data_IF_357736066996
#
_entry.id   IF_357736066996
#
_cell.length_a   1.000
_cell.length_b   1.000
_cell.length_c   1.000
_cell.angle_alpha   90.00
_cell.angle_beta   90.00
_cell.angle_gamma   90.00
#
_symmetry.space_group_name_H-M   'P 1'
#
loop_
_entity.id
_entity.type
_entity.pdbx_description
1 polymer ?
#
# COMPACT_ATOMS: atom_id res chain seq x y z
N UNK A 1 6.94 11.57 -4.15
CA UNK A 1 5.80 12.23 -2.92
C UNK A 1 4.28 12.40 -4.37
N UNK A 2 4.57 13.22 -5.27
CA UNK A 2 3.26 14.22 -5.55
C UNK A 2 2.54 12.47 -6.16
N UNK A 3 3.22 11.79 -6.98
CA UNK A 3 2.61 10.66 -7.66
C UNK A 3 2.20 9.60 -6.32
N UNK A 4 2.42 9.20 -4.82
CA UNK A 4 1.88 8.25 -3.99
C UNK A 4 0.76 9.09 -3.54
N UNK A 5 0.80 10.56 -3.19
CA UNK A 5 -0.29 11.12 -2.84
C UNK A 5 -1.14 11.63 -3.46
N UNK A 6 -1.15 11.47 -4.97
CA UNK A 6 -2.39 11.41 -6.18
C UNK A 6 -2.89 10.09 -6.16
N UNK A 7 -1.92 8.92 -6.03
CA UNK A 7 -2.30 7.40 -5.76
C UNK A 7 -3.04 7.01 -4.79
N UNK A 8 -3.01 8.02 -3.41
CA UNK A 8 -3.40 7.78 -2.08
C UNK A 8 -5.01 8.19 -1.93
N UNK A 9 -4.44 9.66 -2.83
CA UNK A 9 -5.78 10.48 -2.19
C UNK A 9 -7.06 10.00 -3.88
N UNK A 10 -6.33 10.33 -5.17
CA UNK A 10 -7.81 10.35 -5.94
C UNK A 10 -7.63 8.73 -6.69
N UNK A 11 -6.93 7.55 -6.47
CA UNK A 11 -7.02 6.44 -6.97
C UNK A 11 -7.71 5.36 -5.85
N UNK A 12 -6.94 5.57 -4.43
CA UNK A 12 -7.32 4.41 -3.27
C UNK A 12 -8.84 5.36 -2.71
N UNK A 13 -9.25 6.61 -3.02
CA UNK A 13 -10.11 7.81 -2.65
C UNK A 13 -10.25 7.40 -0.76
N UNK A 14 -8.47 7.99 -0.73
CA UNK A 14 -8.07 7.94 1.03
C UNK A 14 -8.54 9.10 1.90
N UNK A 15 -9.65 9.46 2.65
CA UNK A 15 -9.57 10.66 3.34
C UNK A 15 -8.57 10.73 3.62
N UNK A 16 -8.13 12.06 3.45
CA UNK A 16 -7.23 12.82 4.76
C UNK A 16 -7.56 13.38 5.76
N UNK A 17 -7.10 12.95 6.98
CA UNK A 17 -7.32 13.26 8.26
C UNK A 17 -6.63 14.01 8.75
N UNK A 18 -4.81 14.66 8.50
CA UNK A 18 -4.18 15.72 9.15
C UNK A 18 -3.14 15.58 7.71
N UNK A 19 -2.88 17.20 7.53
CA UNK A 19 -1.74 17.25 6.52
C UNK A 19 -0.99 17.98 6.86
N UNK A 20 0.65 17.84 7.17
CA UNK A 20 1.56 18.88 7.95
C UNK A 20 2.54 19.11 6.70
N UNK A 21 3.40 20.07 7.19
CA UNK A 21 4.65 20.70 6.14
C UNK A 21 5.30 19.37 5.60
N UNK A 22 5.19 18.26 6.23
CA UNK A 22 6.61 17.05 5.48
C UNK A 22 5.50 15.91 6.11
N UNK A 23 4.07 16.14 6.14
CA UNK A 23 3.65 14.72 6.29
C UNK A 23 1.86 14.54 6.21
N UNK A 24 1.66 13.88 5.57
CA UNK A 24 0.05 13.50 4.79
C UNK A 24 -0.24 11.95 6.10
N UNK A 25 -1.97 12.47 6.46
CA UNK A 25 -2.19 11.11 7.39
C UNK A 25 -3.21 10.97 6.65
N UNK A 26 -3.56 9.85 6.19
CA UNK A 26 -5.16 9.16 5.68
C UNK A 26 -5.84 8.18 6.32
N UNK A 27 -6.47 7.97 6.43
CA UNK A 27 -7.87 7.42 7.27
C UNK A 27 -8.07 6.05 6.22
N UNK A 28 -7.77 4.46 6.61
CA UNK A 28 -7.79 3.47 6.06
C UNK A 28 -8.69 2.64 6.98
N UNK A 29 -10.21 2.70 7.24
CA UNK A 29 -10.74 2.03 8.12
C UNK A 29 -10.26 2.34 8.98
N UNK A 30 -9.92 1.02 10.14
CA UNK A 30 -9.54 1.06 11.40
C UNK A 30 -7.97 1.70 11.80
N UNK A 31 -6.88 2.24 10.68
CA UNK A 31 -6.10 2.51 10.80
C UNK A 31 -5.55 3.57 10.23
N UNK A 32 -4.60 4.60 10.78
CA UNK A 32 -4.09 5.86 9.72
C UNK A 32 -3.05 5.41 9.50
N UNK A 33 -2.85 5.58 8.33
CA UNK A 33 -1.71 5.72 6.99
C UNK A 33 -1.43 7.08 6.97
N UNK A 34 0.34 6.64 7.80
CA UNK A 34 0.77 8.76 7.64
C UNK A 34 1.98 8.16 6.55
N UNK A 35 2.15 9.25 5.80
CA UNK A 35 2.91 9.48 4.41
C UNK A 35 3.91 10.71 5.15
N UNK A 36 4.63 10.14 5.77
CA UNK A 36 6.36 10.77 6.65
C UNK A 36 7.36 11.51 5.34
N UNK A 37 7.36 12.46 5.00
CA UNK A 37 8.79 13.11 4.47
C UNK A 37 9.35 13.30 4.87
N UNK A 38 9.62 14.01 6.32
CA UNK A 38 10.19 14.63 6.98
C UNK A 38 11.39 14.28 7.87
N UNK A 39 11.61 12.76 7.68
CA UNK A 39 12.73 12.11 7.68
C UNK A 39 13.69 12.50 6.45
N UNK A 40 15.23 13.21 6.98
CA UNK A 40 16.21 12.92 6.52
C UNK A 40 16.42 11.25 6.49
N UNK A 41 16.45 10.34 5.62
CA UNK A 41 16.26 8.85 5.90
C UNK A 41 18.15 8.89 5.85
N UNK A 42 19.33 9.60 6.19
CA UNK A 42 20.52 9.58 6.76
C UNK A 42 20.62 8.40 7.55
N UNK A 43 19.78 8.66 9.11
CA UNK A 43 19.55 7.57 9.82
C UNK A 43 18.34 6.41 10.04
N UNK A 44 19.01 5.32 9.05
CA UNK A 44 18.12 4.09 8.99
C UNK A 44 18.54 3.91 10.38
N UNK A 45 17.54 3.39 11.10
CA UNK A 45 18.12 2.93 12.38
C UNK A 45 18.72 1.82 12.43
N UNK A 46 19.49 2.09 13.15
CA UNK A 46 20.50 0.48 12.88
C UNK A 46 20.07 -0.75 13.12
N UNK A 47 18.79 -1.08 14.02
CA UNK A 47 18.59 -1.92 14.14
C UNK A 47 16.75 -2.32 13.50
N UNK A 48 16.75 -1.83 12.11
CA UNK A 48 15.52 -1.96 11.59
C UNK A 48 15.92 -3.29 10.94
N UNK A 49 14.82 -3.93 11.19
CA UNK A 49 15.03 -5.29 10.91
C UNK A 49 14.33 -4.93 9.48
N UNK A 50 14.04 -6.21 8.75
CA UNK A 50 13.59 -6.51 6.95
C UNK A 50 12.28 -5.16 6.77
N UNK A 51 12.45 -4.15 5.96
CA UNK A 51 11.42 -3.48 5.92
C UNK A 51 10.24 -3.98 5.56
N UNK A 52 9.07 -3.84 6.80
CA UNK A 52 8.14 -4.52 6.50
C UNK A 52 7.23 -4.03 5.42
N UNK A 53 6.76 -5.06 4.53
CA UNK A 53 5.73 -4.98 4.03
C UNK A 53 4.41 -4.65 3.90
N UNK A 54 4.11 -3.62 3.71
CA UNK A 54 2.47 -2.80 3.80
C UNK A 54 1.83 -3.26 3.26
N UNK A 55 0.75 -4.40 3.43
CA UNK A 55 -0.27 -5.43 2.42
C UNK A 55 -1.91 -4.33 2.49
N UNK A 56 -2.09 -4.33 1.38
CA UNK A 56 -3.55 -3.58 1.30
C UNK A 56 -4.42 -4.34 0.41
N UNK A 57 -5.05 -4.89 1.01
CA UNK A 57 -6.34 -5.77 0.45
C UNK A 57 -6.99 -4.83 -0.28
N UNK A 58 -7.45 -5.26 -1.56
CA UNK A 58 -8.14 -4.37 -3.13
C UNK A 58 -9.07 -5.57 -3.58
N UNK A 59 -10.43 -4.98 -4.38
CA UNK A 59 -11.05 -6.09 -4.90
C UNK A 59 -10.60 -6.03 -6.31
N UNK A 60 -10.07 -5.07 -6.73
CA UNK A 60 -9.63 -4.85 -8.17
C UNK A 60 -8.22 -4.48 -8.45
N UNK A 61 -7.31 -5.42 -8.56
CA UNK A 61 -5.86 -5.40 -8.98
C UNK A 61 -5.89 -5.06 -10.05
N UNK A 62 -6.14 -5.18 -11.14
CA UNK A 62 -6.22 -4.45 -12.44
C UNK A 62 -6.42 -2.81 -12.26
N UNK A 63 -7.50 -2.70 -11.87
CA UNK A 63 -7.69 -1.31 -12.14
C UNK A 63 -6.84 -0.24 -10.98
N UNK A 64 -6.30 -0.82 -9.83
CA UNK A 64 -5.55 -0.45 -9.16
C UNK A 64 -4.03 -0.96 -9.78
N UNK A 65 -3.49 -1.62 -10.49
CA UNK A 65 -1.89 -1.46 -10.75
C UNK A 65 -2.37 0.01 -12.35
N UNK A 66 -3.60 -0.66 -12.99
CA UNK A 66 -3.42 0.81 -14.28
C UNK A 66 -3.56 2.26 -13.48
N UNK A 67 -3.90 2.36 -12.38
CA UNK A 67 -4.43 3.90 -11.49
C UNK A 67 -2.69 4.11 -11.00
N UNK A 68 -2.33 2.82 -10.41
CA UNK A 68 -0.74 2.97 -10.41
C UNK A 68 0.19 3.49 -11.32
N UNK A 69 0.02 3.00 -12.50
CA UNK A 69 0.94 2.97 -13.47
C UNK A 69 0.24 5.05 -14.11
N UNK A 70 -0.91 4.88 -13.99
CA UNK A 70 -0.96 6.37 -14.25
C UNK A 70 -0.13 7.24 -13.70
N UNK A 71 -0.22 7.08 -12.39
CA UNK A 71 0.47 7.67 -11.44
C UNK A 71 2.09 7.81 -11.97
N UNK A 72 2.88 7.10 -12.71
CA UNK A 72 4.09 6.78 -12.72
C UNK A 72 4.32 5.67 -12.21
N UNK A 73 4.25 5.00 -11.23
CA UNK A 73 4.60 4.06 -10.05
C UNK A 73 4.39 2.92 -10.96
N UNK A 74 5.85 2.30 -11.06
CA UNK A 74 5.46 0.89 -12.27
C UNK A 74 5.40 -0.23 -10.77
N UNK A 75 4.75 -1.13 -11.05
CA UNK A 75 4.29 -2.53 -10.09
C UNK A 75 4.77 -3.59 -11.01
N UNK A 76 5.42 -4.85 -9.59
CA UNK A 76 5.81 -5.99 -10.02
C UNK A 76 4.87 -6.99 -9.80
N UNK A 77 4.30 -7.69 -10.37
CA UNK A 77 3.67 -8.80 -10.29
C UNK A 77 4.45 -9.52 -9.07
N UNK A 78 3.35 -9.83 -7.64
CA UNK A 78 4.36 -10.41 -6.75
C UNK A 78 3.63 -11.77 -6.39
N UNK A 79 3.79 -12.59 -7.62
CA UNK A 79 3.14 -13.97 -7.20
C UNK A 79 1.62 -14.07 -7.77
N UNK A 80 1.81 -14.53 -9.31
CA UNK A 80 0.66 -14.41 -10.38
C UNK A 80 -0.35 -13.28 -10.12
N UNK A 81 -2.03 -13.27 -10.83
CA UNK A 81 -2.77 -12.54 -11.26
C UNK A 81 -3.38 -11.43 -9.98
N UNK A 82 -3.19 -12.49 -9.14
CA UNK A 82 -3.80 -11.86 -7.75
C UNK A 82 -3.12 -10.92 -7.11
N UNK A 83 -1.95 -10.29 -7.08
CA UNK A 83 -1.07 -9.39 -6.38
C UNK A 83 -0.07 -8.89 -7.62
N UNK A 84 0.11 -7.53 -6.79
CA UNK A 84 0.81 -6.44 -7.33
C UNK A 84 1.90 -5.93 -6.30
N UNK A 85 3.15 -5.58 -6.34
CA UNK A 85 3.41 -5.17 -5.42
C UNK A 85 4.39 -3.60 -6.12
N UNK A 86 4.54 -2.56 -5.43
CA UNK A 86 5.55 -1.48 -5.63
C UNK A 86 6.52 -0.95 -4.59
N UNK A 87 7.67 -0.61 -4.79
CA UNK A 87 8.62 -0.34 -3.60
C UNK A 87 8.52 1.45 -3.67
N UNK A 88 8.93 2.00 -2.48
CA UNK A 88 8.85 3.76 -2.15
C UNK A 88 10.42 3.60 -2.14
N UNK A 89 11.19 4.39 -3.34
CA UNK A 89 12.02 4.60 -2.86
C UNK A 89 12.77 5.37 -1.27
N UNK A 90 13.28 4.37 -0.27
CA UNK A 90 13.91 4.25 0.53
C UNK A 90 12.87 4.34 1.64
N UNK A 91 11.63 3.59 0.96
CA UNK A 91 10.79 3.54 2.31
C UNK A 91 10.05 1.70 2.11
N UNK A 92 8.85 1.53 2.71
CA UNK A 92 8.38 -0.02 2.70
C UNK A 92 8.40 -0.30 0.87
N UNK A 93 7.84 -1.37 0.91
CA UNK A 93 7.20 -2.38 -0.18
C UNK A 93 5.82 -1.54 -0.11
N UNK A 94 4.97 -1.90 -0.86
CA UNK A 94 3.07 -2.04 -0.63
C UNK A 94 3.18 -2.99 -1.49
N UNK A 95 2.35 -4.13 -0.98
CA UNK A 95 1.89 -5.25 -1.95
C UNK A 95 0.34 -5.15 -1.71
N UNK A 96 -0.24 -5.28 -2.59
CA UNK A 96 -1.44 -5.02 -3.26
C UNK A 96 -2.15 -6.56 -3.67
N UNK A 97 -3.21 -6.79 -2.84
CA UNK A 97 -3.28 -8.38 -3.08
C UNK A 97 -5.26 -8.59 -2.98
N UNK A 98 -5.66 -9.00 -3.89
CA UNK A 98 -6.78 -9.27 -4.04
C UNK A 98 -7.50 -10.24 -3.13
N UNK A 99 -8.48 -9.75 -2.97
CA UNK A 99 -9.35 -11.64 -1.91
C UNK A 99 -10.11 -12.18 -3.24
N UNK A 100 -9.51 -12.45 -4.21
CA UNK A 100 -10.03 -13.08 -5.07
C UNK A 100 -10.37 -14.78 -5.10
N UNK A 101 -10.98 -15.85 -5.34
CA UNK A 101 -10.95 -16.90 -5.08
C UNK A 101 -9.30 -17.60 -5.50
N UNK A 102 -8.60 -17.24 -5.95
CA UNK A 102 -7.38 -17.73 -6.68
C UNK A 102 -6.79 -17.43 -5.27
N UNK A 103 -6.75 -16.21 -4.40
CA UNK A 103 -5.73 -15.97 -3.35
C UNK A 103 -6.15 -17.02 -2.23
N UNK A 104 -7.75 -17.26 -2.31
CA UNK A 104 -7.86 -18.01 -1.06
C UNK A 104 -7.65 -19.43 -0.86
N UNK A 105 -7.04 -19.79 -2.04
CA UNK A 105 -6.44 -21.43 -2.60
C UNK A 105 -5.16 -21.07 -2.43
N UNK A 106 -4.39 -19.96 -1.79
CA UNK A 106 -2.98 -20.40 -1.53
C UNK A 106 -2.82 -21.16 -0.55
N UNK A 107 -1.87 -21.98 -0.59
CA UNK A 107 -1.33 -23.11 0.63
C UNK A 107 -1.04 -22.66 1.77
N UNK A 108 -0.15 -21.51 1.17
CA UNK A 108 -0.07 -20.24 2.67
C UNK A 108 -1.06 -19.59 3.13
N UNK A 109 -2.39 -19.98 3.38
CA UNK A 109 -3.85 -18.85 4.41
C UNK A 109 -3.18 -19.51 5.56
N UNK A 110 -1.63 -20.37 5.54
CA UNK A 110 -1.21 -20.05 7.07
C UNK A 110 0.44 -18.93 6.70
N UNK A 111 0.06 -17.50 6.38
CA UNK A 111 0.80 -16.75 6.61
C UNK A 111 1.44 -16.20 7.67
N UNK A 112 3.04 -17.02 7.83
CA UNK A 112 3.87 -16.80 8.86
C UNK A 112 4.16 -15.50 8.20
N UNK A 113 3.19 -14.36 9.40
CA UNK A 113 3.51 -12.89 8.79
C UNK A 113 4.90 -12.83 9.77
N UNK A 114 5.89 -12.10 9.45
CA UNK A 114 7.05 -11.08 9.75
C UNK A 114 5.60 -9.77 9.75
N UNK A 115 6.38 -8.75 10.50
CA UNK A 115 5.72 -7.36 11.02
C UNK A 115 5.47 -6.51 9.55
N UNK A 116 4.25 -7.01 9.02
CA UNK A 116 3.59 -6.62 8.51
C UNK A 116 2.09 -6.43 8.73
N UNK A 117 1.82 -4.92 8.62
CA UNK A 117 0.70 -3.94 8.85
C UNK A 117 -0.09 -4.48 7.36
N UNK A 118 -1.46 -5.35 7.89
CA UNK A 118 -2.64 -5.59 6.90
C UNK A 118 -3.50 -4.74 7.17
N UNK A 119 -3.91 -4.17 5.75
CA UNK A 119 -5.32 -2.45 5.97
C UNK A 119 -6.03 -3.20 4.69
N UNK A 120 -6.89 -3.42 4.84
CA UNK A 120 -8.49 -3.46 3.69
C UNK A 120 -9.19 -2.06 3.78
N UNK A 121 -8.44 -2.01 2.58
CA UNK A 121 -9.67 -1.03 1.53
C UNK A 121 -10.72 -1.17 0.68
N UNK A 122 -12.04 -1.12 1.75
CA UNK A 122 -12.91 -1.58 0.23
C UNK A 122 -13.40 -0.44 -0.53
N UNK A 123 -14.43 -1.01 -1.19
CA UNK A 123 -14.78 -0.33 -2.64
C UNK A 123 -16.00 0.88 -2.54
N UNK A 124 -15.39 2.03 -2.63
CA UNK A 124 -16.74 3.02 -2.13
C UNK A 124 -17.71 2.93 -3.10
N UNK A 125 -18.96 2.64 -2.03
CA UNK A 125 -19.80 2.06 -2.85
C UNK A 125 -20.56 3.76 -3.80
N UNK A 126 -20.39 3.65 -4.74
CA UNK A 126 -21.05 4.72 -5.99
C UNK A 126 -22.62 5.19 -5.02
N UNK A 127 -22.41 6.69 -5.30
CA UNK A 127 -23.43 7.61 -4.58
C UNK A 127 -24.46 7.30 -5.64
#
# INVERSE_FOLDING_TARGET
MAALRRFFDESLCLRVVAEGAKSISYEAQDVVLVLDWSLDHSTAPADAGPRGDVVLLVDEIDAVQAALETCGVRCTAAGGSASISFAVPDGPRFVMLSLSDECLMWPSVGWRAGPSAVVYIPPRSAP
#
